data_IF_372251932359
#
_entry.id   IF_372251932359
#
_cell.length_a   1.000
_cell.length_b   1.000
_cell.length_c   1.000
_cell.angle_alpha   90.00
_cell.angle_beta   90.00
_cell.angle_gamma   90.00
#
_symmetry.space_group_name_H-M   'P 1'
#
loop_
_entity.id
_entity.type
_entity.pdbx_description
1 polymer ?
#
# COMPACT_ATOMS: atom_id res chain seq x y z
N UNK A 1 -8.58 -17.32 -5.07
CA UNK A 1 -6.86 -17.21 -5.53
C UNK A 1 -6.60 -16.02 -5.74
N UNK A 2 -5.57 -14.84 -5.37
CA UNK A 2 -5.42 -13.46 -5.24
C UNK A 2 -4.49 -13.56 -5.51
N UNK A 3 -3.08 -14.22 -6.04
CA UNK A 3 -2.28 -14.09 -6.99
C UNK A 3 -1.81 -15.82 -7.53
N UNK A 4 -0.91 -15.44 -8.29
CA UNK A 4 -0.24 -16.94 -8.46
C UNK A 4 1.19 -16.36 -9.36
N UNK A 5 2.51 -16.94 -8.90
CA UNK A 5 3.82 -16.94 -9.33
C UNK A 5 4.05 -18.85 -9.33
N UNK A 6 5.46 -18.92 -10.27
CA UNK A 6 5.95 -20.08 -10.78
C UNK A 6 7.35 -20.13 -9.50
N UNK A 7 7.19 -21.11 -8.73
CA UNK A 7 8.54 -20.68 -7.69
C UNK A 7 10.03 -21.07 -8.30
N UNK A 8 10.47 -20.06 -7.98
CA UNK A 8 12.28 -20.71 -9.19
C UNK A 8 12.14 -19.75 -10.45
N UNK A 9 11.15 -18.75 -10.60
CA UNK A 9 10.89 -18.17 -12.39
C UNK A 9 11.72 -17.31 -12.37
N UNK A 10 12.41 -17.01 -11.76
CA UNK A 10 13.00 -15.26 -11.78
C UNK A 10 13.75 -15.45 -12.54
N UNK A 11 15.07 -15.51 -13.49
CA UNK A 11 15.39 -15.54 -14.75
C UNK A 11 15.44 -16.95 -15.62
N UNK A 12 14.17 -17.47 -15.27
CA UNK A 12 13.23 -18.40 -16.20
C UNK A 12 12.64 -17.49 -17.44
N UNK A 13 13.38 -17.60 -18.93
CA UNK A 13 11.99 -16.79 -20.08
C UNK A 13 10.81 -17.12 -20.36
N UNK A 14 10.50 -18.11 -19.87
CA UNK A 14 9.01 -18.88 -19.72
C UNK A 14 8.05 -18.64 -18.38
N UNK A 15 8.77 -18.68 -16.97
CA UNK A 15 8.64 -18.46 -15.89
C UNK A 15 8.79 -17.41 -14.88
N UNK A 16 9.33 -16.66 -15.70
CA UNK A 16 9.40 -15.07 -14.79
C UNK A 16 8.54 -14.12 -14.95
N UNK A 17 6.89 -14.59 -14.18
CA UNK A 17 5.84 -13.63 -14.04
C UNK A 17 5.32 -13.47 -12.68
N UNK A 18 4.56 -12.84 -12.52
CA UNK A 18 3.07 -12.94 -11.22
C UNK A 18 2.28 -12.76 -11.80
N UNK A 19 1.05 -13.45 -11.40
CA UNK A 19 -0.07 -12.41 -11.72
C UNK A 19 -0.70 -12.48 -10.56
N UNK A 20 -1.20 -10.83 -9.64
CA UNK A 20 -1.66 -10.53 -8.99
C UNK A 20 -3.16 -9.84 -9.39
N UNK A 21 -4.18 -10.13 -8.49
CA UNK A 21 -5.47 -9.68 -8.41
C UNK A 21 -5.42 -7.96 -7.83
N UNK A 22 -5.91 -7.43 -8.44
CA UNK A 22 -6.26 -5.97 -7.92
C UNK A 22 -7.41 -5.59 -6.77
N UNK A 23 -6.96 -5.37 -5.42
CA UNK A 23 -7.71 -5.25 -4.35
C UNK A 23 -7.45 -4.53 -3.65
N UNK A 24 -7.42 -3.15 -4.10
CA UNK A 24 -6.93 -2.07 -3.10
C UNK A 24 -5.61 -2.27 -2.89
N UNK A 25 -5.40 -1.53 -1.49
CA UNK A 25 -3.66 -1.68 -0.81
C UNK A 25 -3.11 -3.08 -0.44
N UNK A 26 -4.07 -3.49 -0.29
CA UNK A 26 -3.97 -5.39 0.14
C UNK A 26 -2.98 -6.22 -1.12
N UNK A 27 -3.36 -5.54 -1.97
CA UNK A 27 -2.82 -6.04 -3.51
C UNK A 27 -1.03 -6.06 -3.01
N UNK A 28 -0.37 -5.16 -2.46
CA UNK A 28 1.01 -5.12 -2.44
C UNK A 28 1.22 -5.91 -1.66
N UNK A 29 0.78 -6.69 -0.98
CA UNK A 29 0.86 -8.03 0.07
C UNK A 29 1.52 -8.71 -1.01
N UNK A 30 -0.17 -9.02 -1.85
CA UNK A 30 -0.10 -10.16 -3.08
C UNK A 30 0.92 -10.18 -3.77
N UNK A 31 1.68 -8.83 -3.86
CA UNK A 31 2.46 -8.57 -5.09
C UNK A 31 3.78 -8.83 -4.75
N UNK A 32 4.12 -8.67 -3.23
CA UNK A 32 4.90 -9.67 -2.51
C UNK A 32 5.42 -10.71 -2.59
N UNK A 33 4.13 -11.16 -1.90
CA UNK A 33 4.00 -12.71 -1.85
C UNK A 33 4.51 -13.66 -3.21
N UNK A 34 3.63 -12.91 -4.37
CA UNK A 34 4.09 -14.21 -5.52
C UNK A 34 5.20 -13.35 -6.31
N UNK A 35 6.32 -12.44 -5.71
CA UNK A 35 7.38 -11.72 -6.04
C UNK A 35 8.57 -13.27 -5.11
N UNK A 36 7.99 -13.08 -4.16
CA UNK A 36 8.73 -14.32 -3.01
C UNK A 36 8.60 -15.51 -3.64
N UNK A 37 7.59 -15.78 -4.53
CA UNK A 37 7.51 -17.30 -4.66
C UNK A 37 8.65 -17.19 -6.68
N UNK A 38 8.76 -15.99 -7.00
CA UNK A 38 9.84 -16.10 -8.47
C UNK A 38 11.01 -16.00 -7.89
N UNK A 39 11.35 -15.46 -6.55
CA UNK A 39 12.42 -15.70 -5.86
C UNK A 39 12.94 -16.78 -5.40
N UNK A 40 11.88 -17.69 -5.39
CA UNK A 40 12.32 -19.22 -4.78
C UNK A 40 11.61 -19.58 -3.04
N UNK A 41 11.12 -18.48 -2.62
CA UNK A 41 10.38 -19.02 -1.44
C UNK A 41 9.19 -19.85 -1.40
N UNK A 42 8.88 -20.60 -0.88
CA UNK A 42 7.43 -21.13 -0.69
C UNK A 42 7.16 -20.91 0.94
N UNK A 43 5.33 -21.51 0.97
CA UNK A 43 4.80 -21.34 1.72
C UNK A 43 5.54 -21.32 2.83
N UNK A 44 5.30 -20.46 4.22
CA UNK A 44 5.48 -20.58 6.03
C UNK A 44 4.52 -21.79 6.47
N UNK A 45 4.86 -22.75 7.17
CA UNK A 45 4.33 -23.50 7.85
C UNK A 45 4.25 -25.17 6.76
N UNK A 46 4.59 -25.36 5.44
CA UNK A 46 4.15 -26.15 4.54
C UNK A 46 5.58 -26.63 4.36
N UNK A 47 5.60 -28.11 4.91
CA UNK A 47 7.02 -28.50 4.47
C UNK A 47 8.24 -28.00 5.39
N UNK A 48 8.22 -26.64 5.80
CA UNK A 48 9.30 -25.66 6.77
C UNK A 48 8.93 -25.74 7.78
N UNK A 49 9.58 -25.28 8.75
CA UNK A 49 9.57 -25.14 10.35
C UNK A 49 8.87 -23.59 10.53
N UNK A 50 8.26 -22.57 10.08
CA UNK A 50 8.22 -21.74 9.51
C UNK A 50 6.14 -21.37 10.11
N UNK A 51 5.99 -22.72 10.67
CA UNK A 51 4.38 -22.76 11.02
C UNK A 51 4.01 -21.45 11.75
N UNK A 52 4.83 -21.31 13.21
CA UNK A 52 4.91 -20.65 14.03
C UNK A 52 4.70 -18.61 13.66
N UNK A 53 5.25 -18.54 12.80
CA UNK A 53 5.31 -17.25 11.99
C UNK A 53 4.15 -17.14 11.22
N UNK A 54 3.67 -18.08 10.27
CA UNK A 54 2.47 -17.34 9.70
C UNK A 54 1.08 -16.76 10.65
N UNK A 55 0.86 -17.29 11.82
CA UNK A 55 -0.17 -16.40 12.72
C UNK A 55 0.73 -15.37 13.16
N UNK A 56 2.07 -14.86 13.01
CA UNK A 56 2.30 -13.22 12.97
C UNK A 56 2.27 -12.58 12.19
N UNK A 57 1.90 -13.07 10.64
CA UNK A 57 1.51 -12.04 9.05
C UNK A 57 3.18 -12.12 8.57
N UNK A 58 3.54 -13.52 8.59
CA UNK A 58 4.92 -13.46 7.72
C UNK A 58 4.15 -13.59 5.97
N UNK A 59 5.04 -12.56 5.07
CA UNK A 59 4.65 -12.45 4.15
C UNK A 59 4.17 -13.34 3.39
N UNK A 60 4.89 -14.92 3.35
CA UNK A 60 4.61 -16.17 2.66
C UNK A 60 3.72 -17.18 3.57
N UNK A 61 3.30 -16.96 4.88
CA UNK A 61 1.89 -17.21 4.84
C UNK A 61 0.62 -17.89 4.15
N UNK A 62 0.70 -18.46 3.57
CA UNK A 62 -0.32 -19.23 2.53
C UNK A 62 -1.67 -19.08 2.71
N UNK A 63 -2.31 -18.12 3.89
CA UNK A 63 -3.42 -17.42 3.81
C UNK A 63 -3.30 -15.93 4.67
N UNK A 64 -3.42 -15.35 4.17
CA UNK A 64 -3.33 -13.54 4.49
C UNK A 64 -4.44 -13.10 5.43
N UNK A 65 -3.54 -13.24 6.56
CA UNK A 65 -4.24 -12.65 7.37
C UNK A 65 -4.29 -11.20 7.52
N UNK A 66 -5.39 -10.66 7.31
CA UNK A 66 -5.92 -8.96 6.80
C UNK A 66 -5.26 -8.02 7.34
N UNK A 67 -4.13 -8.39 8.22
CA UNK A 67 -3.72 -7.36 9.25
C UNK A 67 -2.18 -6.79 9.20
N UNK A 68 -2.79 -5.77 8.04
CA UNK A 68 -1.44 -4.44 7.73
C UNK A 68 -0.65 -4.31 8.53
N UNK A 69 -0.60 -4.22 10.17
CA UNK A 69 0.22 -3.46 10.80
C UNK A 69 1.56 -4.63 11.29
N UNK A 70 1.54 -5.97 10.76
CA UNK A 70 2.64 -7.14 10.99
C UNK A 70 2.96 -7.47 9.70
N UNK A 71 3.64 -7.17 9.28
CA UNK A 71 4.20 -7.93 7.62
C UNK A 71 5.70 -7.95 8.07
N UNK A 72 6.47 -9.58 7.69
CA UNK A 72 8.03 -9.92 7.76
C UNK A 72 7.88 -11.02 6.96
N UNK A 73 9.09 -10.42 6.80
CA UNK A 73 9.77 -12.17 5.71
C UNK A 73 10.31 -13.19 6.72
N UNK A 74 9.52 -14.36 7.20
CA UNK A 74 10.02 -15.33 8.01
C UNK A 74 11.73 -15.84 7.61
N UNK A 75 12.12 -16.39 9.18
CA UNK A 75 12.93 -17.33 8.80
C UNK A 75 13.44 -18.32 7.72
N UNK A 76 12.45 -19.00 7.33
CA UNK A 76 12.14 -19.75 6.46
C UNK A 76 12.60 -19.13 4.90
N UNK A 77 11.47 -18.19 4.48
CA UNK A 77 11.66 -17.31 3.87
C UNK A 77 13.33 -16.45 2.86
N UNK A 78 14.02 -16.08 4.11
CA UNK A 78 15.27 -15.46 4.19
C UNK A 78 16.69 -16.58 3.83
N UNK A 79 16.42 -18.22 4.48
CA UNK A 79 17.00 -19.06 4.00
C UNK A 79 17.08 -19.47 2.43
N UNK A 80 15.91 -19.51 1.53
CA UNK A 80 14.98 -19.93 0.81
C UNK A 80 15.76 -19.12 -0.23
N UNK A 81 15.42 -17.55 0.05
CA UNK A 81 16.06 -16.46 -0.84
C UNK A 81 17.68 -16.95 -1.03
N UNK A 82 18.65 -17.04 0.03
CA UNK A 82 20.02 -16.99 0.47
C UNK A 82 20.43 -18.25 -0.77
N UNK A 83 19.64 -19.28 -0.57
CA UNK A 83 19.78 -20.60 -1.80
C UNK A 83 19.42 -20.15 -2.88
N UNK A 84 18.46 -19.38 -3.82
CA UNK A 84 19.12 -19.27 -4.79
C UNK A 84 19.16 -17.87 -5.39
N UNK A 85 19.37 -16.58 -4.69
CA UNK A 85 19.96 -15.63 -5.19
C UNK A 85 21.20 -15.75 -5.96
N UNK A 86 22.03 -16.41 -5.54
CA UNK A 86 23.36 -16.69 -6.07
C UNK A 86 23.04 -17.21 -7.70
N UNK A 87 22.22 -18.12 -8.02
CA UNK A 87 21.96 -18.56 -9.09
C UNK A 87 21.20 -17.59 -9.94
N UNK A 88 20.38 -15.98 -9.88
CA UNK A 88 19.82 -15.41 -10.31
C UNK A 88 21.07 -14.06 -11.51
N UNK A 89 21.81 -14.87 -12.39
CA UNK A 89 22.18 -14.11 -12.97
C UNK A 89 21.39 -12.72 -13.76
N UNK A 90 20.40 -13.08 -14.34
CA UNK A 90 19.73 -11.79 -14.50
C UNK A 90 19.04 -10.78 -13.85
N UNK A 91 20.20 -10.39 -12.79
CA UNK A 91 19.42 -9.93 -11.57
C UNK A 91 21.10 -9.15 -10.99
N UNK A 92 22.26 -8.97 -11.65
CA UNK A 92 23.62 -9.16 -11.49
C UNK A 92 23.68 -7.40 -12.68
N UNK A 93 23.13 -6.92 -13.61
CA UNK A 93 23.48 -5.75 -14.39
C UNK A 93 22.12 -4.89 -13.35
N UNK A 94 22.89 -3.43 -13.95
CA UNK A 94 22.22 -2.23 -13.47
C UNK A 94 20.94 -2.02 -14.40
N UNK A 95 19.50 -1.27 -14.17
CA UNK A 95 18.59 -1.60 -14.80
C UNK A 95 19.11 -0.24 -16.00
N UNK A 96 18.63 -0.38 -17.33
CA UNK A 96 18.74 0.89 -18.17
C UNK A 96 18.45 1.87 -17.55
N UNK A 97 17.22 1.85 -16.85
CA UNK A 97 16.63 3.45 -16.53
C UNK A 97 17.36 3.73 -15.13
N UNK A 98 17.63 5.28 -15.06
CA UNK A 98 18.16 5.55 -13.71
C UNK A 98 17.12 6.26 -12.92
N UNK A 99 16.07 7.22 -13.42
CA UNK A 99 15.64 8.39 -13.62
C UNK A 99 14.04 7.61 -12.82
N UNK A 100 14.41 7.19 -11.81
CA UNK A 100 12.76 6.33 -11.19
C UNK A 100 11.96 7.77 -10.23
N UNK A 101 10.88 7.46 -10.01
CA UNK A 101 10.36 8.50 -9.22
C UNK A 101 10.68 8.17 -7.76
N UNK A 102 10.52 9.42 -6.98
CA UNK A 102 11.25 8.87 -5.54
C UNK A 102 9.81 8.98 -4.87
N UNK A 103 9.97 7.50 -4.49
CA UNK A 103 9.45 6.98 -3.46
C UNK A 103 9.05 7.99 -2.12
N UNK A 104 7.27 8.32 -2.07
CA UNK A 104 7.25 8.34 -0.74
C UNK A 104 8.07 8.03 0.62
N UNK A 105 7.74 8.59 1.63
CA UNK A 105 8.24 7.74 2.89
C UNK A 105 7.71 7.27 3.55
N UNK A 106 6.37 7.48 3.62
CA UNK A 106 4.77 6.85 4.11
C UNK A 106 4.14 6.64 2.90
N UNK A 107 3.60 5.54 2.57
CA UNK A 107 2.44 5.39 1.83
C UNK A 107 1.12 6.30 1.92
N UNK A 108 0.74 6.56 2.99
CA UNK A 108 -0.68 6.92 3.85
C UNK A 108 -0.36 8.74 3.59
N UNK A 109 0.81 9.09 3.31
CA UNK A 109 0.94 10.73 3.41
C UNK A 109 0.00 11.40 2.19
N UNK A 110 0.16 10.17 1.24
CA UNK A 110 -0.52 10.88 -0.40
C UNK A 110 -1.81 9.82 -0.45
N UNK A 111 -2.74 9.48 0.70
CA UNK A 111 -4.25 9.01 0.77
C UNK A 111 -4.60 9.17 1.91
N UNK A 112 -5.72 10.25 1.99
CA UNK A 112 -6.37 10.03 2.85
C UNK A 112 -7.26 8.91 3.42
N UNK A 113 -8.11 8.90 4.26
CA UNK A 113 -8.80 7.75 5.08
C UNK A 113 -9.76 7.10 3.66
N UNK A 114 -10.44 8.52 3.20
CA UNK A 114 -11.67 8.86 2.69
C UNK A 114 -10.96 7.98 0.94
N UNK A 115 -9.96 8.17 0.83
CA UNK A 115 -9.44 7.55 -0.81
C UNK A 115 -9.12 6.54 -0.51
N UNK A 116 -8.93 5.55 0.38
CA UNK A 116 -8.36 4.34 0.72
C UNK A 116 -9.37 3.73 0.98
N UNK A 117 -10.69 4.27 1.17
CA UNK A 117 -12.39 3.56 1.41
C UNK A 117 -12.67 3.40 -0.01
N UNK A 118 -12.39 4.69 -1.25
CA UNK A 118 -12.29 4.26 -2.36
C UNK A 118 -11.82 3.25 -3.29
N UNK A 119 -10.39 3.35 -2.94
CA UNK A 119 -9.95 1.77 -3.38
C UNK A 119 -10.32 1.15 -3.11
N UNK A 120 -10.82 0.42 -1.67
CA UNK A 120 -10.96 -0.65 -1.07
C UNK A 120 -12.62 -1.24 -1.58
N UNK A 121 -13.37 -0.69 -1.52
CA UNK A 121 -15.02 -0.74 -1.35
C UNK A 121 -15.59 -0.09 -3.04
N UNK A 122 -14.87 1.22 -3.69
CA UNK A 122 -15.49 1.77 -5.05
C UNK A 122 -15.64 3.37 -4.54
N UNK A 123 -15.98 3.96 -5.83
CA UNK A 123 -16.85 5.34 -6.00
C UNK A 123 -17.69 5.35 -5.23
N UNK A 124 -17.42 6.24 -4.38
CA UNK A 124 -18.85 7.09 -3.21
C UNK A 124 -17.95 6.60 -1.46
N UNK A 125 -17.48 5.37 -1.78
CA UNK A 125 -16.89 5.07 -0.08
C UNK A 125 -16.39 6.13 0.13
N UNK A 126 -16.09 6.42 1.89
CA UNK A 126 -15.84 7.35 2.66
C UNK A 126 -15.51 7.10 3.93
N UNK A 127 -15.07 7.14 4.77
CA UNK A 127 -14.66 6.95 6.24
C UNK A 127 -15.87 6.74 7.24
N UNK A 128 -16.14 5.90 7.58
CA UNK A 128 -17.80 5.56 8.56
C UNK A 128 -17.47 6.63 9.68
N UNK A 129 -18.25 7.37 10.04
CA UNK A 129 -18.37 7.98 11.00
C UNK A 129 -19.15 7.59 12.21
N UNK A 130 -20.31 7.01 11.90
CA UNK A 130 -21.26 6.10 12.78
C UNK A 130 -20.60 5.68 14.08
N UNK A 131 -19.34 4.86 13.91
CA UNK A 131 -19.00 4.71 15.35
C UNK A 131 -17.86 5.63 15.99
N UNK A 132 -17.99 6.32 16.65
CA UNK A 132 -16.96 7.53 16.95
C UNK A 132 -16.14 7.11 18.17
N UNK A 133 -15.90 5.83 18.47
CA UNK A 133 -15.21 5.29 19.73
C UNK A 133 -14.05 4.29 19.10
N UNK A 134 -13.88 4.27 17.89
CA UNK A 134 -12.98 3.55 17.87
C UNK A 134 -11.09 4.27 17.50
N UNK A 135 -10.42 3.33 17.55
CA UNK A 135 -9.09 3.98 17.30
C UNK A 135 -9.22 3.82 15.58
N UNK A 136 -8.84 5.14 14.96
CA UNK A 136 -8.77 4.86 13.58
C UNK A 136 -7.52 4.27 12.88
N UNK A 137 -6.92 3.93 13.22
CA UNK A 137 -5.64 3.51 12.90
C UNK A 137 -5.46 2.06 13.46
N UNK A 138 -6.53 1.47 14.06
CA UNK A 138 -6.29 0.14 13.72
C UNK A 138 -6.86 -0.64 12.96
N UNK A 139 -8.15 -0.43 12.39
CA UNK A 139 -9.22 -1.00 11.78
C UNK A 139 -9.64 0.17 10.74
N UNK A 140 -9.50 0.39 9.70
CA UNK A 140 -10.29 1.47 8.39
C UNK A 140 -11.85 0.79 8.36
N UNK A 141 -12.58 1.63 9.00
CA UNK A 141 -14.08 2.01 8.79
C UNK A 141 -14.31 2.65 7.74
N UNK A 142 -15.33 1.88 6.25
CA UNK A 142 -15.75 2.41 5.12
C UNK A 142 -17.29 2.33 5.01
N UNK A 143 -18.14 3.61 4.59
CA UNK A 143 -19.74 3.56 4.64
C UNK A 143 -19.79 4.24 3.06
N UNK A 144 -20.93 4.00 2.65
CA UNK A 144 -21.46 4.85 1.71
C UNK A 144 -22.44 5.74 2.15
N UNK A 145 -22.18 6.96 1.50
CA UNK A 145 -23.40 8.28 2.13
C UNK A 145 -24.43 8.06 2.05
N UNK A 146 -25.09 6.98 1.00
CA UNK A 146 -26.41 6.50 1.07
C UNK A 146 -26.88 5.61 1.46
N UNK A 147 -25.82 4.89 2.69
CA UNK A 147 -26.27 4.33 3.63
C UNK A 147 -25.15 4.68 4.62
N UNK A 148 -25.15 5.19 5.53
CA UNK A 148 -23.74 6.01 6.24
C UNK A 148 -23.60 5.11 7.42
N UNK A 149 -24.68 4.26 7.69
CA UNK A 149 -24.82 3.65 9.33
C UNK A 149 -24.40 2.00 8.69
N UNK A 150 -24.08 1.75 7.70
CA UNK A 150 -23.61 0.58 7.21
C UNK A 150 -22.12 0.39 6.75
N UNK A 151 -21.46 0.22 7.93
CA UNK A 151 -19.88 -0.12 7.59
C UNK A 151 -19.50 -0.78 7.39
N UNK A 152 -18.24 -1.19 6.54
CA UNK A 152 -17.76 -1.91 5.88
C UNK A 152 -15.90 -1.98 6.47
N UNK A 153 -15.28 -2.86 6.58
CA UNK A 153 -14.02 -2.99 6.65
C UNK A 153 -13.22 -4.13 5.66
N UNK A 154 -12.34 -4.09 5.50
CA UNK A 154 -10.82 -5.38 5.23
C UNK A 154 -10.05 -5.67 6.37
N UNK A 155 -10.61 -5.47 7.66
CA UNK A 155 -9.99 -5.71 8.94
C UNK A 155 -8.29 -5.33 8.73
N UNK A 156 -8.15 -4.57 8.71
CA UNK A 156 -6.99 -3.99 8.55
C UNK A 156 -6.66 -2.35 8.85
N UNK A 157 -5.53 -2.08 9.19
CA UNK A 157 -5.40 0.09 9.98
C UNK A 157 -5.25 0.41 8.21
N UNK A 158 -5.52 2.06 8.35
CA UNK A 158 -5.08 2.70 7.50
C UNK A 158 -3.57 2.39 6.85
N UNK A 159 -2.99 3.31 5.83
CA UNK A 159 -1.68 3.14 5.72
C UNK A 159 -0.68 4.12 6.45
N UNK A 160 0.64 3.53 6.64
CA UNK A 160 1.49 3.95 7.65
C UNK A 160 1.74 5.93 7.14
N UNK A 161 1.69 6.73 7.93
CA UNK A 161 1.82 8.04 7.11
C UNK A 161 -0.06 8.46 6.99
N UNK A 162 -0.84 8.00 7.05
CA UNK A 162 -2.58 8.44 7.06
C UNK A 162 -2.89 9.85 8.05
N UNK A 163 -2.96 10.59 8.05
CA UNK A 163 -3.22 11.48 8.95
C UNK A 163 -4.43 11.00 9.83
N UNK A 164 -4.78 10.79 10.76
CA UNK A 164 -5.66 10.53 12.34
C UNK A 164 -6.32 11.36 13.44
N UNK A 165 -5.31 12.67 13.37
CA UNK A 165 -5.81 12.95 14.17
C UNK A 165 -5.16 14.50 13.62
N UNK A 166 -5.24 16.10 14.17
CA UNK A 166 -4.06 16.77 13.84
C UNK A 166 -2.99 17.08 14.26
N UNK A 167 -1.86 16.89 13.65
CA UNK A 167 -0.07 16.77 13.63
C UNK A 167 0.04 15.31 14.36
N UNK A 168 -1.05 14.21 13.86
CA UNK A 168 -0.68 12.84 13.97
C UNK A 168 -0.92 12.04 12.43
N UNK A 169 -0.25 11.00 12.91
CA UNK A 169 -0.47 9.81 11.56
C UNK A 169 -0.69 8.51 12.00
N UNK A 170 -1.26 8.00 11.47
CA UNK A 170 -1.36 6.36 11.71
C UNK A 170 0.34 5.61 10.78
N UNK A 171 0.79 5.30 12.23
CA UNK A 171 2.07 4.01 12.08
C UNK A 171 2.32 3.48 12.59
N UNK A 172 2.40 1.55 12.12
CA UNK A 172 2.16 0.25 12.82
C UNK A 172 0.84 0.27 13.49
N UNK A 173 -0.09 1.19 13.31
CA UNK A 173 -1.73 0.79 13.68
C UNK A 173 -1.45 1.80 14.79
N UNK A 174 -1.09 2.41 14.79
CA UNK A 174 -1.06 3.51 16.43
C UNK A 174 -1.14 4.96 15.64
N UNK A 175 -1.96 6.27 15.94
CA UNK A 175 -2.66 7.14 15.94
C UNK A 175 -1.55 8.14 16.61
N UNK A 176 -0.25 8.54 16.11
CA UNK A 176 1.34 8.75 16.78
C UNK A 176 1.46 10.37 16.51
N UNK A 177 2.19 10.97 17.11
CA UNK A 177 2.45 12.29 16.76
C UNK A 177 3.55 12.46 15.48
N UNK A 178 3.37 13.01 14.46
CA UNK A 178 4.47 13.11 13.25
C UNK A 178 5.82 13.53 13.99
N UNK A 179 7.09 13.24 13.68
CA UNK A 179 7.86 13.69 14.45
C UNK A 179 8.25 14.72 14.07
N UNK A 180 9.00 15.60 14.44
CA UNK A 180 9.88 17.26 14.18
C UNK A 180 10.26 17.41 12.57
N UNK A 181 11.16 15.95 11.94
CA UNK A 181 11.31 16.19 10.40
C UNK A 181 10.77 16.01 9.68
N UNK A 182 9.22 14.96 10.24
CA UNK A 182 8.56 15.11 9.23
C UNK A 182 7.37 15.74 9.14
N UNK A 183 7.04 16.76 10.25
CA UNK A 183 5.76 17.54 10.11
C UNK A 183 6.45 19.22 9.11
N UNK A 184 7.56 19.12 8.76
CA UNK A 184 8.37 19.72 7.48
C UNK A 184 8.06 19.56 5.97
N UNK A 185 6.91 19.11 5.60
CA UNK A 185 6.77 19.08 4.24
C UNK A 185 6.88 20.48 3.02
N UNK A 186 8.03 20.39 2.99
CA UNK A 186 8.08 21.60 1.50
C UNK A 186 6.59 21.11 0.65
N UNK A 187 6.22 22.63 0.53
CA UNK A 187 4.68 22.21 -0.23
C UNK A 187 5.52 22.24 -1.94
N UNK A 188 4.64 21.88 -2.73
CA UNK A 188 4.68 21.53 -3.81
C UNK A 188 3.17 22.50 -4.73
N UNK A 189 3.31 23.14 -5.57
CA UNK A 189 2.72 23.45 -6.29
C UNK A 189 2.11 22.66 -7.62
N UNK A 190 0.77 22.42 -7.53
CA UNK A 190 -0.11 21.59 -8.68
C UNK A 190 0.49 21.56 -10.10
N UNK A 191 -0.18 21.03 -10.98
CA UNK A 191 -0.39 21.88 -12.28
C UNK A 191 -1.52 22.91 -12.27
N UNK A 192 -1.09 23.99 -12.92
CA UNK A 192 -2.00 25.45 -13.37
C UNK A 192 -2.91 24.51 -13.67
N UNK A 193 -4.19 24.65 -13.63
CA UNK A 193 -5.80 24.84 -14.48
C UNK A 193 -5.85 25.46 -15.36
N UNK A 194 -6.83 25.73 -15.95
CA UNK A 194 -7.00 26.14 -17.36
C UNK A 194 -7.65 27.75 -16.92
N UNK A 195 -6.96 28.60 -17.67
CA UNK A 195 -7.33 29.67 -17.33
C UNK A 195 -9.12 30.53 -17.50
N UNK A 196 -9.69 30.82 -16.45
CA UNK A 196 -11.06 31.28 -16.64
C UNK A 196 -11.21 31.86 -17.44
N UNK A 197 -12.22 32.67 -17.52
CA UNK A 197 -13.26 33.41 -18.26
C UNK A 197 -12.50 34.72 -18.11
N UNK A 198 -12.36 36.21 -18.75
CA UNK A 198 -12.31 36.81 -18.79
C UNK A 198 -13.19 37.53 -17.46
N UNK A 199 -12.63 38.42 -16.98
CA UNK A 199 -13.11 39.34 -15.95
C UNK A 199 -14.26 40.16 -16.46
N UNK A 200 -14.35 41.10 -17.31
CA UNK A 200 -14.80 41.94 -18.56
C UNK A 200 -14.70 41.33 -19.63
N UNK A 201 -16.06 41.76 -20.86
CA UNK A 201 -16.36 41.48 -22.17
C UNK A 201 -15.74 43.01 -22.83
N UNK A 202 -15.38 43.97 -21.89
CA UNK A 202 -14.60 44.93 -22.96
C UNK A 202 -13.73 45.87 -21.78
N UNK A 203 -12.84 46.55 -22.29
CA UNK A 203 -11.90 47.42 -21.21
C UNK A 203 -11.13 46.15 -20.68
N UNK A 204 -9.90 46.98 -19.83
CA UNK A 204 -9.32 46.16 -19.54
C UNK A 204 -9.72 45.10 -18.49
N UNK A 205 -9.28 44.07 -18.63
CA UNK A 205 -9.68 43.13 -17.81
C UNK A 205 -8.42 41.56 -17.86
N UNK A 206 -8.55 40.69 -16.39
CA UNK A 206 -7.66 39.82 -16.12
C UNK A 206 -8.43 38.62 -15.80
N UNK A 207 -7.86 37.26 -16.35
CA UNK A 207 -7.62 36.06 -16.15
C UNK A 207 -6.85 35.11 -15.47
N UNK A 208 -7.94 34.35 -14.29
CA UNK A 208 -7.13 33.97 -13.42
C UNK A 208 -6.87 32.08 -13.75
N UNK A 209 -5.86 31.82 -13.22
CA UNK A 209 -6.18 29.79 -13.12
C UNK A 209 -5.29 29.90 -11.63
N UNK A 210 -4.98 28.84 -10.84
CA UNK A 210 -5.07 28.35 -9.86
C UNK A 210 -4.18 26.97 -10.19
#
# INVERSE_FOLDING_TARGET
MQGYAPVTGMCHPVRSCTLNHEDGFSSAFVVAHETGHVLGMEHDGQGNRCGDETAMGSVMAPLVQAAFHRYHWSRCSGQELKRYIHSYDCLLDDPFEHDWPKLPELPGINYSMDEQCRFDFGVGYKMCTAFRTFDPCKQLWCSHPDNPYFCKTKKGPPLDGTECAAGKWCYKGHCMWKNANQQKQDGNWGSWTKFGSCSRTCGTGVRFRT
#
